data_IF_319052988541
#
_entry.id   IF_319052988541
#
_cell.length_a   1.000
_cell.length_b   1.000
_cell.length_c   1.000
_cell.angle_alpha   90.00
_cell.angle_beta   90.00
_cell.angle_gamma   90.00
#
_symmetry.space_group_name_H-M   'P 1'
#
loop_
_entity.id
_entity.type
_entity.pdbx_description
1 polymer ?
#
# COMPACT_ATOMS: atom_id res chain seq x y z
N UNK A 1 -12.35 -4.11 -28.98
CA UNK A 1 -11.43 -2.56 -27.76
C UNK A 1 -10.39 -3.22 -27.08
N UNK A 2 -9.45 -2.78 -27.19
CA UNK A 2 -8.36 -3.63 -26.29
C UNK A 2 -8.35 -2.58 -25.23
N UNK A 3 -8.50 -3.73 -23.97
CA UNK A 3 -8.44 -3.59 -22.35
C UNK A 3 -6.63 -3.70 -22.16
N UNK A 4 -5.97 -2.95 -23.77
CA UNK A 4 -4.62 -3.63 -22.90
C UNK A 4 -4.05 -2.57 -22.21
N UNK A 5 -2.83 -2.89 -21.77
CA UNK A 5 -1.71 -2.39 -20.98
C UNK A 5 -2.22 -1.20 -20.12
N UNK A 6 -1.84 -1.05 -18.69
CA UNK A 6 -1.73 -0.51 -17.67
C UNK A 6 -1.02 -0.14 -17.10
N UNK A 7 -0.35 1.11 -17.91
CA UNK A 7 1.64 1.05 -17.92
C UNK A 7 1.63 1.05 -16.17
N UNK A 8 2.09 0.03 -15.78
CA UNK A 8 2.55 0.04 -14.41
C UNK A 8 4.34 1.11 -15.04
N UNK A 9 4.29 2.15 -13.88
CA UNK A 9 5.24 2.65 -14.28
C UNK A 9 6.45 2.43 -13.67
N UNK A 10 6.88 1.08 -13.30
CA UNK A 10 7.58 0.13 -12.77
C UNK A 10 8.40 -0.83 -13.29
N UNK A 11 7.73 -0.87 -14.70
CA UNK A 11 8.32 -1.54 -15.18
C UNK A 11 9.25 -1.47 -16.36
N UNK A 12 10.49 -0.27 -16.23
CA UNK A 12 11.11 0.47 -16.81
C UNK A 12 12.78 -0.59 -16.22
N UNK A 13 12.65 -1.20 -15.26
CA UNK A 13 13.46 -2.18 -14.99
C UNK A 13 13.51 -3.84 -15.59
N UNK A 14 12.68 -3.88 -16.18
CA UNK A 14 11.95 -5.17 -16.66
C UNK A 14 11.84 -5.34 -17.72
N UNK A 15 12.72 -6.39 -18.30
CA UNK A 15 12.95 -6.74 -19.89
C UNK A 15 11.23 -6.84 -20.19
N UNK A 16 11.24 -5.78 -21.42
CA UNK A 16 9.96 -5.68 -22.00
C UNK A 16 9.54 -7.73 -22.10
N UNK A 17 10.36 -8.48 -22.46
CA UNK A 17 9.59 -9.56 -22.54
C UNK A 17 9.23 -10.20 -21.04
N UNK A 18 9.31 -9.65 -20.28
CA UNK A 18 8.44 -9.88 -18.81
C UNK A 18 7.21 -9.43 -18.22
N UNK A 19 6.69 -8.19 -19.12
CA UNK A 19 5.55 -7.35 -19.19
C UNK A 19 4.96 -8.84 -19.96
N UNK A 20 3.85 -9.58 -18.93
CA UNK A 20 2.63 -10.48 -19.70
C UNK A 20 1.63 -9.73 -19.51
N UNK A 21 0.85 -9.55 -20.92
CA UNK A 21 -0.35 -9.28 -20.98
C UNK A 21 -1.64 -10.14 -20.72
N UNK A 22 -2.36 -9.73 -19.89
CA UNK A 22 -3.69 -10.53 -19.66
C UNK A 22 -4.06 -11.79 -20.67
N UNK A 23 -4.47 -12.97 -20.36
CA UNK A 23 -4.61 -13.65 -19.08
C UNK A 23 -3.66 -13.89 -18.63
N UNK A 24 -2.37 -13.99 -18.69
CA UNK A 24 -1.53 -14.63 -18.07
C UNK A 24 -0.81 -14.65 -16.73
N UNK A 25 -0.48 -15.41 -15.96
CA UNK A 25 -0.38 -15.35 -14.28
C UNK A 25 0.72 -15.18 -13.92
N UNK A 26 1.19 -13.64 -13.42
CA UNK A 26 2.30 -12.97 -13.10
C UNK A 26 3.21 -14.57 -12.16
N UNK A 27 2.89 -15.51 -11.82
CA UNK A 27 3.65 -16.05 -11.21
C UNK A 27 4.31 -16.87 -12.59
N UNK A 28 3.80 -17.07 -13.46
CA UNK A 28 4.52 -18.01 -14.81
C UNK A 28 5.87 -17.24 -15.37
N UNK A 29 5.67 -16.11 -15.04
CA UNK A 29 7.34 -14.84 -15.19
C UNK A 29 7.94 -15.07 -14.66
N UNK A 30 7.51 -15.11 -13.14
CA UNK A 30 8.41 -15.50 -11.87
C UNK A 30 9.16 -16.93 -12.24
N UNK A 31 8.10 -17.86 -12.56
CA UNK A 31 8.81 -19.51 -13.31
C UNK A 31 9.83 -19.52 -13.82
N UNK A 32 9.18 -18.38 -15.11
CA UNK A 32 10.49 -18.39 -16.28
C UNK A 32 11.96 -17.94 -15.95
N UNK A 33 11.58 -17.07 -14.89
CA UNK A 33 12.37 -16.19 -14.18
C UNK A 33 13.75 -17.04 -13.73
N UNK A 34 13.27 -17.54 -12.48
CA UNK A 34 13.79 -18.94 -11.81
C UNK A 34 14.26 -19.75 -12.72
N UNK A 35 13.63 -20.28 -13.49
CA UNK A 35 14.32 -21.44 -14.59
C UNK A 35 15.88 -20.53 -15.08
N UNK A 36 15.48 -19.67 -15.81
CA UNK A 36 16.50 -18.85 -16.37
C UNK A 36 17.50 -18.74 -15.63
N UNK A 37 17.61 -18.07 -14.10
CA UNK A 37 18.62 -18.16 -13.35
C UNK A 37 19.19 -19.54 -12.79
N UNK A 38 18.77 -20.51 -13.13
CA UNK A 38 19.00 -21.87 -12.35
C UNK A 38 18.80 -22.01 -11.44
N UNK A 39 17.84 -21.76 -10.86
CA UNK A 39 17.41 -21.55 -9.35
C UNK A 39 16.17 -22.79 -9.19
N UNK A 40 15.75 -23.61 -10.12
CA UNK A 40 14.99 -24.02 -10.19
C UNK A 40 14.96 -25.29 -9.33
N UNK A 41 16.20 -25.59 -8.87
CA UNK A 41 16.75 -26.87 -7.42
C UNK A 41 17.05 -26.34 -6.34
N UNK A 42 16.79 -24.70 -6.05
CA UNK A 42 17.05 -24.48 -4.86
C UNK A 42 16.14 -23.96 -3.57
N UNK A 43 16.50 -24.26 -2.47
CA UNK A 43 15.59 -23.76 -1.21
C UNK A 43 14.96 -22.09 -1.70
N UNK A 44 13.77 -22.62 -2.23
CA UNK A 44 13.04 -21.11 -2.09
C UNK A 44 11.91 -20.65 -0.83
N UNK A 45 12.18 -19.22 -0.75
CA UNK A 45 11.56 -18.65 0.68
C UNK A 45 10.09 -18.14 0.04
N UNK A 46 8.82 -18.17 0.42
CA UNK A 46 7.88 -17.71 0.32
C UNK A 46 7.26 -17.37 1.78
N UNK A 47 6.50 -15.96 1.59
CA UNK A 47 6.22 -15.42 2.97
C UNK A 47 4.59 -16.00 2.93
N UNK A 48 4.62 -17.16 3.42
CA UNK A 48 2.84 -18.46 3.50
C UNK A 48 2.00 -17.12 3.66
N UNK A 49 2.54 -16.14 5.15
CA UNK A 49 1.31 -15.23 5.64
C UNK A 49 1.22 -13.97 4.63
N UNK A 50 1.41 -13.56 3.84
CA UNK A 50 1.33 -12.75 2.90
C UNK A 50 -0.11 -12.35 2.86
N UNK A 51 -0.67 -11.34 2.80
CA UNK A 51 -1.73 -11.02 2.03
C UNK A 51 -2.40 -11.31 0.71
N UNK A 52 -0.89 -10.97 -0.28
CA UNK A 52 -0.85 -10.90 -1.68
C UNK A 52 -0.45 -12.40 -2.09
N UNK A 53 0.61 -13.47 -1.15
CA UNK A 53 0.14 -14.32 -1.65
C UNK A 53 -0.24 -15.47 -1.29
N UNK A 54 -1.63 -15.82 -2.30
CA UNK A 54 -2.56 -16.84 -2.09
C UNK A 54 -2.26 -18.50 -2.47
N UNK A 55 -2.96 -19.32 -1.77
CA UNK A 55 -2.61 -20.05 -2.20
C UNK A 55 -2.66 -20.76 -3.25
N UNK A 56 -3.51 -20.08 -4.52
CA UNK A 56 -3.00 -20.70 -6.06
C UNK A 56 -1.86 -19.95 -6.58
N UNK A 57 -1.33 -18.91 -6.09
CA UNK A 57 0.41 -18.35 -6.41
C UNK A 57 1.15 -19.53 -5.63
N UNK A 58 1.10 -20.03 -4.22
CA UNK A 58 1.89 -21.28 -3.91
C UNK A 58 1.81 -22.79 -4.96
N UNK A 59 0.49 -22.91 -5.15
CA UNK A 59 0.65 -24.04 -6.12
C UNK A 59 1.22 -24.35 -7.48
N UNK A 60 0.94 -22.70 -8.54
CA UNK A 60 1.91 -22.46 -9.25
C UNK A 60 3.16 -22.68 -9.11
N UNK A 61 3.91 -22.21 -8.12
CA UNK A 61 4.78 -22.45 -7.79
C UNK A 61 5.49 -23.58 -7.53
N UNK A 62 4.90 -24.76 -6.82
CA UNK A 62 4.93 -25.84 -6.95
C UNK A 62 5.03 -26.86 -8.36
N UNK A 63 4.13 -26.67 -9.17
CA UNK A 63 3.99 -26.94 -10.61
C UNK A 63 4.65 -26.50 -11.04
N UNK A 64 5.55 -25.15 -11.62
CA UNK A 64 6.60 -24.79 -12.38
C UNK A 64 7.60 -25.20 -11.79
N UNK A 65 7.90 -25.46 -10.56
CA UNK A 65 9.22 -25.61 -10.17
C UNK A 65 9.68 -26.76 -9.08
N UNK A 66 9.24 -27.96 -10.23
CA UNK A 66 9.02 -29.24 -9.42
C UNK A 66 10.55 -29.74 -8.14
N UNK A 67 11.31 -29.25 -8.74
CA UNK A 67 12.67 -29.62 -8.09
C UNK A 67 12.94 -28.40 -7.34
N UNK A 68 11.97 -27.29 -6.54
CA UNK A 68 12.62 -26.72 -5.97
C UNK A 68 12.29 -27.25 -4.51
N UNK A 69 12.96 -26.97 -3.39
CA UNK A 69 12.53 -27.05 -1.95
C UNK A 69 11.58 -25.45 -1.51
N UNK A 70 10.56 -25.12 -1.64
CA UNK A 70 9.47 -24.33 -1.39
C UNK A 70 9.47 -24.29 0.24
N UNK A 71 9.76 -23.55 1.06
CA UNK A 71 9.59 -23.04 2.60
C UNK A 71 8.79 -22.03 3.10
N UNK A 72 8.22 -21.71 4.17
CA UNK A 72 8.41 -20.33 4.56
C UNK A 72 9.23 -19.98 4.91
N UNK A 73 9.17 -18.46 4.62
CA UNK A 73 10.64 -17.50 4.90
C UNK A 73 10.67 -16.42 6.18
N UNK A 74 9.23 -17.26 6.76
CA UNK A 74 8.86 -16.63 8.21
C UNK A 74 8.92 -14.76 8.57
N UNK A 75 8.61 -14.36 7.09
CA UNK A 75 8.76 -13.11 7.25
C UNK A 75 9.98 -12.47 6.93
N UNK A 76 11.18 -12.83 6.26
CA UNK A 76 11.77 -12.50 6.32
C UNK A 76 12.08 -11.15 5.77
N UNK A 77 11.61 -10.52 4.51
CA UNK A 77 11.18 -9.16 4.38
C UNK A 77 11.05 -8.51 5.41
N UNK A 78 9.96 -8.48 6.17
CA UNK A 78 9.95 -7.45 7.12
C UNK A 78 10.74 -7.27 8.44
N UNK A 79 11.70 -8.37 8.51
CA UNK A 79 13.20 -8.58 9.17
C UNK A 79 14.00 -7.82 8.74
N UNK A 80 14.25 -7.72 7.40
CA UNK A 80 15.26 -7.03 6.99
C UNK A 80 14.76 -5.26 6.67
N UNK A 81 13.46 -5.01 6.18
CA UNK A 81 12.73 -3.76 6.63
C UNK A 81 12.69 -3.12 8.06
N UNK A 82 13.19 -3.99 8.92
CA UNK A 82 13.10 -3.36 9.96
C UNK A 82 13.91 -2.44 10.22
N UNK A 83 15.36 -2.28 10.33
CA UNK A 83 15.75 -1.05 10.39
C UNK A 83 15.80 -0.43 9.45
N UNK A 84 15.96 0.89 9.58
CA UNK A 84 15.90 1.83 8.49
C UNK A 84 16.79 2.16 8.01
N UNK A 85 16.97 2.18 6.59
CA UNK A 85 18.80 3.27 6.21
C UNK A 85 18.03 4.62 7.03
N UNK A 86 19.57 5.36 6.53
CA UNK A 86 19.20 7.10 6.83
C UNK A 86 18.89 7.64 5.83
N UNK A 87 18.55 7.21 4.05
CA UNK A 87 17.64 7.46 3.03
C UNK A 87 16.33 7.17 3.59
N UNK A 88 15.52 6.26 4.02
CA UNK A 88 14.37 5.95 4.21
C UNK A 88 14.00 6.53 5.47
N UNK A 89 14.65 6.93 6.33
CA UNK A 89 14.97 8.17 7.65
C UNK A 89 14.04 9.23 6.70
N UNK A 90 15.16 9.43 5.91
CA UNK A 90 14.76 10.95 5.19
C UNK A 90 13.07 11.06 4.14
N UNK A 91 12.79 10.08 4.13
CA UNK A 91 11.53 9.90 3.34
C UNK A 91 10.13 9.38 4.43
N UNK A 92 10.55 8.69 5.29
CA UNK A 92 9.80 9.06 6.50
C UNK A 92 9.25 10.60 7.43
N UNK A 93 10.66 11.04 7.59
CA UNK A 93 10.37 12.45 7.78
C UNK A 93 9.80 13.78 6.94
N UNK A 94 9.73 13.33 5.89
CA UNK A 94 9.05 13.95 4.75
C UNK A 94 7.62 13.84 4.65
N UNK A 95 7.04 12.35 4.83
CA UNK A 95 6.14 11.68 5.30
C UNK A 95 4.95 12.10 6.47
N UNK A 96 6.25 12.06 7.46
CA UNK A 96 5.67 12.79 8.47
C UNK A 96 4.90 14.28 8.76
N UNK A 97 5.85 15.47 7.96
CA UNK A 97 5.39 16.29 7.05
C UNK A 97 4.18 16.67 6.46
N UNK A 98 3.99 15.84 5.73
CA UNK A 98 2.53 15.37 4.73
C UNK A 98 1.20 15.32 5.24
N UNK A 99 1.51 14.25 6.83
CA UNK A 99 0.76 13.72 7.67
C UNK A 99 0.65 15.22 8.91
N UNK A 100 1.31 16.10 8.66
CA UNK A 100 1.32 17.01 9.73
C UNK A 100 0.22 18.39 9.31
N UNK A 101 1.10 18.46 7.82
CA UNK A 101 -0.07 19.51 7.45
C UNK A 101 -1.60 18.69 6.70
N UNK A 102 -1.55 17.65 6.27
CA UNK A 102 -3.23 16.99 6.58
C UNK A 102 -3.84 16.78 7.53
N UNK A 103 -2.95 16.97 8.73
CA UNK A 103 -4.14 16.76 10.29
C UNK A 103 -4.72 18.20 10.47
N UNK A 104 -3.48 19.27 9.90
CA UNK A 104 -4.11 20.91 10.25
C UNK A 104 -5.24 21.16 9.25
N UNK A 105 -5.19 20.51 8.16
CA UNK A 105 -6.63 20.70 7.15
C UNK A 105 -7.61 19.73 7.78
N UNK A 106 -7.54 18.56 8.84
CA UNK A 106 -8.35 17.81 9.32
C UNK A 106 -9.17 18.45 10.08
N UNK A 107 -8.42 19.78 11.45
CA UNK A 107 -8.71 20.36 12.33
C UNK A 107 -9.13 21.66 11.93
N UNK A 108 -9.27 22.23 10.37
CA UNK A 108 -9.28 23.18 10.14
C UNK A 108 -10.86 23.06 8.99
N UNK A 109 -11.42 21.84 9.26
CA UNK A 109 -12.81 21.83 8.27
C UNK A 109 -13.45 20.92 8.50
N UNK A 110 -13.08 20.27 10.40
CA UNK A 110 -14.07 19.12 10.84
C UNK A 110 -15.23 20.28 11.35
N UNK A 111 -16.13 20.25 11.27
CA UNK A 111 -16.91 21.28 12.05
C UNK A 111 -18.56 21.22 11.96
N UNK A 112 -18.98 20.87 13.18
CA UNK A 112 -20.71 20.43 12.70
C UNK A 112 -21.41 21.04 11.97
N UNK A 113 -22.53 20.13 11.16
CA UNK A 113 -22.99 20.50 9.92
C UNK A 113 -22.49 20.36 8.95
N UNK A 114 -21.39 19.60 8.94
CA UNK A 114 -20.55 19.36 7.15
C UNK A 114 -20.54 17.71 7.59
N UNK A 115 -20.66 17.61 6.19
CA UNK A 115 -20.64 15.88 6.29
C UNK A 115 -19.11 15.56 6.11
N UNK A 116 -19.04 14.28 6.98
CA UNK A 116 -17.74 13.53 7.00
C UNK A 116 -16.92 13.21 5.88
N UNK A 117 -17.65 13.13 4.61
CA UNK A 117 -16.98 12.72 3.50
C UNK A 117 -16.70 13.63 2.93
N UNK A 118 -17.12 15.30 3.27
CA UNK A 118 -16.51 16.12 2.60
C UNK A 118 -15.14 16.42 3.24
N UNK A 119 -15.19 16.29 4.51
CA UNK A 119 -13.98 16.67 5.00
C UNK A 119 -12.72 15.82 4.92
N UNK A 120 -13.10 14.45 4.69
CA UNK A 120 -11.86 13.36 3.90
C UNK A 120 -11.46 13.87 2.70
N UNK A 121 -12.58 14.70 2.02
CA UNK A 121 -12.19 15.08 0.53
C UNK A 121 -10.95 16.19 0.48
N UNK A 122 -10.98 16.99 1.84
CA UNK A 122 -9.96 17.98 1.84
C UNK A 122 -8.77 17.63 2.42
N UNK A 123 -8.58 16.28 3.07
CA UNK A 123 -7.43 16.12 3.85
C UNK A 123 -7.10 15.15 2.96
N UNK A 124 -7.95 14.12 1.82
CA UNK A 124 -6.86 13.45 1.10
C UNK A 124 -6.25 14.41 0.27
N UNK A 125 -7.03 15.87 -0.30
CA UNK A 125 -6.28 16.33 -1.47
C UNK A 125 -5.03 17.01 -0.71
N UNK A 126 -5.15 17.59 0.44
CA UNK A 126 -3.80 17.54 1.30
C UNK A 126 -3.04 16.77 1.21
N UNK A 127 -2.95 15.37 1.68
CA UNK A 127 -2.28 14.17 1.59
C UNK A 127 -1.39 13.85 -0.04
N UNK A 128 -1.97 14.33 -1.12
CA UNK A 128 -1.68 13.80 -2.35
C UNK A 128 -0.82 15.37 -2.53
N UNK A 129 -1.52 16.62 -2.35
CA UNK A 129 -1.09 17.75 -2.58
C UNK A 129 0.74 17.42 -1.91
N UNK A 130 1.01 17.52 -0.85
CA UNK A 130 2.53 16.93 -0.22
C UNK A 130 2.59 17.91 0.78
N UNK A 131 3.83 18.61 0.36
CA UNK A 131 4.53 20.00 0.61
C UNK A 131 5.31 20.87 -0.40
N UNK A 132 5.68 21.84 -0.45
CA UNK A 132 6.47 22.40 -1.87
C UNK A 132 7.48 21.28 -2.45
N UNK A 133 8.49 21.00 -1.66
CA UNK A 133 9.35 20.36 -1.74
C UNK A 133 8.89 18.68 -2.17
N UNK A 134 8.13 18.40 -1.78
CA UNK A 134 7.46 16.66 -2.39
C UNK A 134 6.03 16.50 -2.52
N UNK A 135 5.13 15.85 -3.26
CA UNK A 135 3.94 15.30 -3.39
C UNK A 135 4.38 14.49 -2.60
N UNK A 136 2.95 13.96 -2.54
CA UNK A 136 2.45 12.85 -1.72
C UNK A 136 2.04 11.38 -2.51
N UNK A 137 2.28 10.22 -1.94
CA UNK A 137 1.52 9.07 -2.56
C UNK A 137 0.56 8.40 -1.97
N UNK A 138 -0.37 7.75 -2.84
CA UNK A 138 -1.13 6.96 -1.75
C UNK A 138 -0.95 6.12 -1.02
N UNK A 139 -1.62 5.84 0.47
CA UNK A 139 -1.34 5.53 1.47
C UNK A 139 -2.05 4.29 1.36
N UNK A 140 -1.15 3.39 2.24
CA UNK A 140 -1.78 1.46 2.44
C UNK A 140 -3.39 1.56 2.98
N UNK A 141 -3.84 2.51 3.78
CA UNK A 141 -5.08 2.74 4.09
C UNK A 141 -5.61 4.22 3.91
N UNK A 142 -6.94 3.81 3.22
CA UNK A 142 -7.62 5.41 3.27
C UNK A 142 -7.33 6.08 4.65
N UNK A 143 -7.92 7.25 4.45
CA UNK A 143 -8.32 8.37 5.95
C UNK A 143 -9.30 7.81 6.29
N UNK A 144 -9.08 7.07 7.85
CA UNK A 144 -10.18 6.78 8.93
C UNK A 144 -10.58 8.12 9.45
N UNK A 145 -12.10 8.16 9.76
CA UNK A 145 -12.80 8.88 9.99
C UNK A 145 -14.15 8.63 11.41
N UNK A 146 -13.71 7.38 12.28
CA UNK A 146 -15.00 7.46 13.05
C UNK A 146 -15.50 8.59 14.05
N UNK A 147 -16.97 9.27 13.60
CA UNK A 147 -17.26 10.06 14.51
C UNK A 147 -18.76 9.80 15.51
N UNK A 148 -19.11 10.53 16.16
CA UNK A 148 -19.69 10.06 17.37
C UNK A 148 -20.17 8.50 17.45
N UNK A 149 -20.91 7.81 17.46
CA UNK A 149 -21.26 6.42 17.56
C UNK A 149 -20.79 5.66 16.58
N UNK A 150 -19.92 5.97 15.84
CA UNK A 150 -18.48 5.00 15.45
C UNK A 150 -17.31 5.05 15.86
N UNK A 151 -17.15 5.46 17.10
CA UNK A 151 -15.78 5.70 17.72
C UNK A 151 -15.89 4.64 18.78
N UNK A 152 -16.78 4.11 18.84
CA UNK A 152 -17.01 2.65 19.39
C UNK A 152 -16.42 1.76 18.48
N UNK A 153 -16.17 1.50 17.27
CA UNK A 153 -15.41 0.69 16.75
C UNK A 153 -13.88 1.35 15.93
N UNK A 154 -13.06 0.50 15.81
CA UNK A 154 -11.77 0.86 14.88
C UNK A 154 -11.71 0.61 13.70
N UNK A 155 -10.99 1.87 12.91
CA UNK A 155 -10.85 1.69 11.28
C UNK A 155 -12.30 1.83 10.61
N UNK A 156 -13.32 2.17 11.04
CA UNK A 156 -14.34 2.89 10.32
C UNK A 156 -13.91 4.34 9.32
N UNK A 157 -14.34 4.27 8.40
CA UNK A 157 -14.25 5.00 7.24
C UNK A 157 -15.46 6.47 7.48
N UNK A 158 -15.43 7.59 6.56
CA UNK A 158 -16.30 8.67 6.90
C UNK A 158 -17.49 8.25 6.15
N UNK A 159 -18.16 8.93 6.40
CA UNK A 159 -19.98 8.69 5.70
C UNK A 159 -20.20 9.58 5.05
N UNK A 160 -21.72 10.01 4.47
CA UNK A 160 -22.51 11.20 4.23
C UNK A 160 -23.07 11.20 5.72
N UNK A 161 -22.85 11.31 6.14
CA UNK A 161 -23.11 11.65 7.77
C UNK A 161 -22.93 13.51 7.81
N UNK A 162 -23.54 14.03 8.64
CA UNK A 162 -22.64 15.33 9.23
C UNK A 162 -22.14 15.38 10.83
N UNK A 163 -21.51 16.19 11.41
CA UNK A 163 -20.86 15.93 12.44
C UNK A 163 -21.79 16.91 13.29
N UNK A 164 -21.53 16.06 14.57
CA UNK A 164 -22.72 17.18 15.54
C UNK A 164 -22.02 17.43 16.77
N UNK A 165 -21.74 18.73 17.44
CA UNK A 165 -21.67 19.29 17.99
C UNK A 165 -21.55 17.89 19.50
N UNK A 166 -20.51 18.20 20.23
CA UNK A 166 -20.30 17.48 21.31
C UNK A 166 -19.95 15.85 21.13
N UNK A 167 -19.92 15.15 19.56
CA UNK A 167 -19.59 14.42 19.62
C UNK A 167 -17.79 14.22 19.38
N UNK A 168 -17.40 12.97 19.37
CA UNK A 168 -16.55 12.41 19.21
C UNK A 168 -15.84 12.47 18.10
N UNK A 169 -14.77 12.63 17.36
CA UNK A 169 -14.18 12.66 15.75
C UNK A 169 -12.85 11.86 15.90
N UNK A 170 -12.30 10.61 15.53
CA UNK A 170 -11.08 10.25 15.46
C UNK A 170 -10.66 10.51 14.30
N UNK A 171 -9.08 11.23 13.71
CA UNK A 171 -8.56 11.09 12.47
C UNK A 171 -7.51 10.28 12.74
N UNK A 172 -7.69 9.32 11.62
CA UNK A 172 -5.93 8.73 11.24
C UNK A 172 -6.00 9.02 9.87
N UNK A 173 -4.25 9.31 9.50
CA UNK A 173 -4.16 9.52 8.12
C UNK A 173 -2.70 9.28 8.29
N UNK A 174 -2.40 9.14 7.13
CA UNK A 174 -1.04 9.32 6.97
C UNK A 174 -0.53 9.60 5.71
N UNK A 175 0.39 10.60 5.39
CA UNK A 175 1.44 10.97 4.19
C UNK A 175 2.01 10.01 3.99
N UNK A 176 2.64 9.35 2.53
CA UNK A 176 3.53 9.13 2.17
C UNK A 176 4.47 9.71 1.48
N UNK A 177 5.51 8.75 1.07
CA UNK A 177 6.96 9.43 0.48
C UNK A 177 7.62 7.97 -0.20
N UNK A 178 7.90 7.43 -1.17
CA UNK A 178 8.75 7.03 -1.95
C UNK A 178 8.39 5.15 -0.73
N UNK A 179 6.93 5.32 -0.68
CA UNK A 179 6.35 4.19 -0.02
C UNK A 179 6.44 4.08 1.86
N UNK A 180 7.22 5.21 1.74
CA UNK A 180 7.71 5.43 3.55
C UNK A 180 6.67 6.48 4.03
N UNK A 181 5.65 5.82 5.06
CA UNK A 181 4.96 5.81 5.97
C UNK A 181 5.06 7.28 7.02
#
# INVERSE_FOLDING_TARGET
>A
RDLHSFPTRRSSDLDEKYIHTWPVHPYDALIELIQKKNWEKLNIGVEMDSHYFTAYCYEKLKQGLPNAKIKDSERLVNWVRFIKSDTEIGYMKKAAKISEGAMKVAMETIEPGLRQCDAVAEIQKALFKGTPEVGGEYASITTLLPTGKGTSASHLTATDEKFVNGEATIVELSGVVKRCH
#
